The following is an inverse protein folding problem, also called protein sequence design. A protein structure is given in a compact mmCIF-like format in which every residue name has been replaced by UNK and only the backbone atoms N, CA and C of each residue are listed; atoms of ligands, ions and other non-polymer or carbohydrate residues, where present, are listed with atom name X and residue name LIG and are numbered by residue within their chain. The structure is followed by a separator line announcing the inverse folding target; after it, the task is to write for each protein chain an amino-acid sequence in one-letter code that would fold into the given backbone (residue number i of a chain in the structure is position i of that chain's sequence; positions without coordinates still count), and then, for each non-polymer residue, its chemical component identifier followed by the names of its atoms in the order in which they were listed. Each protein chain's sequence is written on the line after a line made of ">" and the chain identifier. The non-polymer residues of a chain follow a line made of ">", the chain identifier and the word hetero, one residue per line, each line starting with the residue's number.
data_IF_137839245385
#
_entry.id   IF_137839245385
#
_cell.length_a   1.000
_cell.length_b   1.000
_cell.length_c   1.000
_cell.angle_alpha   90.00
_cell.angle_beta   90.00
_cell.angle_gamma   90.00
#
_symmetry.space_group_name_H-M   'P 1'
#
loop_
_entity.id
_entity.type
_entity.pdbx_description
1 polymer ?
#
# COMPACT_ATOMS: atom_id res chain seq x y z
N UNK A 1 7.80 -15.28 -9.62
CA UNK A 1 7.11 -14.05 -8.17
C UNK A 1 5.33 -14.55 -7.68
N UNK A 2 5.09 -14.88 -7.04
CA UNK A 2 3.66 -14.87 -6.64
C UNK A 2 3.08 -14.00 -6.57
N UNK A 3 2.07 -13.76 -7.95
CA UNK A 3 0.92 -12.50 -7.62
C UNK A 3 0.29 -12.46 -6.41
N UNK A 4 0.75 -12.03 -5.40
CA UNK A 4 -0.47 -11.64 -4.17
C UNK A 4 -1.41 -11.28 -4.73
N UNK A 5 -2.42 -11.78 -5.33
CA UNK A 5 -4.00 -10.89 -5.54
C UNK A 5 -4.31 -10.42 -4.38
N UNK A 6 -4.21 -8.52 -4.59
CA UNK A 6 -4.77 -7.58 -3.97
C UNK A 6 -6.38 -7.89 -4.45
N UNK A 7 -7.27 -7.88 -2.68
CA UNK A 7 -8.37 -7.63 -2.93
C UNK A 7 -8.95 -6.58 -3.15
N UNK A 8 -10.04 -6.44 -4.37
CA UNK A 8 -9.88 -4.52 -4.54
C UNK A 8 -12.01 -5.04 -4.63
N UNK A 9 -12.63 -4.12 -4.41
CA UNK A 9 -13.87 -3.53 -4.43
C UNK A 9 -13.87 -2.97 -5.49
N UNK A 10 -14.76 -3.37 -6.27
CA UNK A 10 -15.30 -2.67 -7.91
C UNK A 10 -15.98 -1.27 -6.98
N UNK A 11 -15.18 -0.36 -7.47
CA UNK A 11 -16.05 1.47 -7.17
C UNK A 11 -17.26 1.27 -7.35
N UNK A 12 -17.99 1.21 -8.76
CA UNK A 12 -19.36 0.60 -9.01
C UNK A 12 -20.09 -0.58 -8.44
N UNK A 13 -19.55 -1.69 -7.65
CA UNK A 13 -20.46 -2.38 -6.22
C UNK A 13 -20.21 -2.31 -5.39
N UNK A 14 -19.34 -1.45 -5.25
CA UNK A 14 -19.30 -0.71 -3.86
C UNK A 14 -20.37 0.40 -3.71
N UNK A 15 -20.59 1.23 -4.75
CA UNK A 15 -21.89 2.38 -4.79
C UNK A 15 -23.22 1.88 -5.28
N UNK A 16 -23.35 0.96 -5.72
CA UNK A 16 -24.15 0.10 -5.71
C UNK A 16 -25.06 -0.31 -4.29
N UNK A 17 -24.04 -1.06 -3.25
CA UNK A 17 -23.99 -1.52 -2.07
C UNK A 17 -24.26 -0.52 -1.34
N UNK A 18 -23.84 0.73 -1.39
CA UNK A 18 -23.90 1.64 -0.37
C UNK A 18 -25.45 2.45 -0.81
N UNK A 19 -25.82 2.67 -1.71
CA UNK A 19 -27.25 2.70 -2.05
C UNK A 19 -28.24 2.28 -2.05
N UNK A 20 -28.16 0.44 -1.57
CA UNK A 20 -29.25 -0.19 -1.01
C UNK A 20 -29.26 -0.13 0.47
N UNK A 21 -28.43 0.18 1.07
CA UNK A 21 -28.37 0.34 2.77
C UNK A 21 -27.07 0.78 3.64
N UNK A 22 -27.17 0.80 4.85
CA UNK A 22 -25.75 0.71 5.41
C UNK A 22 -24.71 -0.74 5.24
N UNK A 23 -23.24 -0.01 4.35
CA UNK A 23 -22.63 -0.79 4.54
C UNK A 23 -21.36 -1.23 5.79
N UNK A 24 -22.25 -2.74 6.55
CA UNK A 24 -21.74 -3.13 8.18
C UNK A 24 -20.39 -3.89 8.36
N UNK A 25 -20.18 -4.23 7.32
CA UNK A 25 -18.62 -4.83 7.24
C UNK A 25 -17.96 -5.31 5.74
N UNK A 26 -16.78 -5.92 5.93
CA UNK A 26 -16.45 -6.34 4.30
C UNK A 26 -16.15 -7.79 4.55
N UNK A 27 -16.58 -8.46 3.53
CA UNK A 27 -16.32 -10.12 3.91
C UNK A 27 -15.43 -10.08 2.45
N UNK A 28 -14.60 -10.77 2.39
CA UNK A 28 -13.67 -11.50 1.28
C UNK A 28 -13.12 -13.38 1.67
N UNK A 29 -12.54 -13.57 0.62
CA UNK A 29 -12.46 -14.82 0.96
C UNK A 29 -10.48 -15.51 0.90
N UNK A 30 -10.27 -15.95 1.56
CA UNK A 30 -8.71 -17.10 1.14
C UNK A 30 -8.72 -18.36 0.74
N UNK A 31 -9.55 -18.67 -1.11
CA UNK A 31 -9.58 -20.14 -1.20
C UNK A 31 -8.64 -20.95 -1.31
N UNK A 32 -7.36 -20.57 -0.95
CA UNK A 32 -5.86 -21.68 -0.84
C UNK A 32 -5.76 -20.99 0.48
N UNK A 33 -5.10 -20.31 1.00
CA UNK A 33 -4.60 -20.54 2.67
C UNK A 33 -5.59 -20.62 3.41
N UNK A 34 -4.99 -20.72 4.98
CA UNK A 34 -6.24 -20.06 5.99
C UNK A 34 -6.88 -18.50 5.92
N UNK A 35 -7.36 -18.74 6.66
CA UNK A 35 -8.66 -17.79 6.76
C UNK A 35 -7.84 -16.68 7.71
N UNK A 36 -6.52 -16.33 8.12
CA UNK A 36 -5.82 -15.85 9.00
C UNK A 36 -5.26 -14.61 8.15
N UNK A 37 -5.51 -13.29 9.24
CA UNK A 37 -5.82 -11.99 8.52
C UNK A 37 -4.36 -11.62 8.06
N UNK A 38 -3.87 -11.32 6.96
CA UNK A 38 -2.45 -10.67 6.48
C UNK A 38 -2.88 -9.21 7.08
N UNK A 39 -1.10 -8.84 6.55
CA UNK A 39 -1.06 -7.44 6.91
C UNK A 39 -1.40 -6.40 5.79
N UNK A 40 -2.10 -6.99 4.90
CA UNK A 40 -2.67 -5.68 3.95
C UNK A 40 -4.39 -6.25 4.17
N UNK A 41 -4.97 -7.13 4.80
CA UNK A 41 -6.24 -7.66 5.24
C UNK A 41 -6.37 -6.17 6.54
N UNK A 42 -5.24 -6.20 7.57
CA UNK A 42 -5.54 -5.19 8.92
C UNK A 42 -5.40 -4.06 8.47
N UNK A 43 -4.07 -3.58 7.47
CA UNK A 43 -4.63 -2.30 6.84
C UNK A 43 -5.72 -1.85 6.09
N UNK A 44 -6.33 -2.49 5.20
CA UNK A 44 -7.27 -2.43 4.58
C UNK A 44 -8.80 -2.22 5.62
N UNK A 45 -8.15 -3.15 6.49
CA UNK A 45 -9.75 -3.05 7.66
C UNK A 45 -9.36 -1.66 8.68
N UNK A 46 -8.29 -0.81 8.85
CA UNK A 46 -8.29 0.05 9.30
C UNK A 46 -8.62 1.06 8.48
N UNK A 47 -8.03 1.14 7.15
CA UNK A 47 -8.49 2.12 6.40
C UNK A 47 -10.05 2.55 5.92
N UNK A 48 -10.48 1.40 5.83
CA UNK A 48 -12.13 1.44 5.62
C UNK A 48 -13.34 1.70 7.04
N UNK A 49 -12.32 1.29 8.03
CA UNK A 49 -13.08 1.88 9.34
C UNK A 49 -14.45 0.79 9.67
N UNK A 50 -14.04 -0.63 8.98
CA UNK A 50 -15.06 -1.17 9.23
C UNK A 50 -14.68 -2.73 9.63
N UNK A 51 -15.78 -3.71 10.21
CA UNK A 51 -15.05 -5.20 10.67
C UNK A 51 -15.52 -6.12 9.45
N UNK A 52 -13.70 -6.97 9.22
CA UNK A 52 -14.10 -7.61 8.31
C UNK A 52 -13.65 -9.08 8.67
N UNK A 53 -14.63 -9.95 7.49
CA UNK A 53 -14.61 -11.38 7.70
C UNK A 53 -14.16 -12.20 6.49
N UNK A 54 -12.90 -13.08 6.94
CA UNK A 54 -12.13 -13.78 5.87
C UNK A 54 -12.61 -15.15 5.91
N UNK A 55 -13.10 -15.38 5.30
CA UNK A 55 -13.28 -17.09 5.00
C UNK A 55 -12.51 -18.11 3.78
N UNK A 56 -12.06 -19.31 4.37
CA UNK A 56 -11.77 -19.79 2.91
C UNK A 56 -12.86 -20.97 2.99
N UNK A 57 -13.53 -20.65 1.87
CA UNK A 57 -14.73 -21.47 1.21
C UNK A 57 -14.36 -22.87 1.49
N UNK A 58 -13.44 -23.62 1.58
CA UNK A 58 -13.05 -25.22 1.07
C UNK A 58 -13.15 -25.39 2.33
N UNK A 59 -12.50 -25.29 3.95
CA UNK A 59 -12.44 -25.45 5.10
C UNK A 59 -13.95 -24.78 5.57
N UNK A 60 -14.19 -23.91 5.28
CA UNK A 60 -15.51 -23.61 6.17
C UNK A 60 -15.00 -22.39 7.03
N UNK A 61 -13.34 -22.91 7.28
CA UNK A 61 -13.19 -21.10 8.75
C UNK A 61 -13.58 -20.23 8.26
N UNK A 62 -13.22 -19.34 9.71
CA UNK A 62 -13.33 -18.26 9.57
C UNK A 62 -12.53 -17.31 10.20
N UNK A 63 -12.03 -16.36 9.76
CA UNK A 63 -11.59 -15.12 10.87
C UNK A 63 -12.61 -13.75 10.96
N UNK A 64 -12.05 -12.96 11.94
CA UNK A 64 -13.15 -11.88 12.40
C UNK A 64 -12.07 -10.51 12.75
N UNK A 65 -12.08 -9.33 12.03
CA UNK A 65 -11.19 -8.61 12.63
C UNK A 65 -11.91 -7.22 12.35
N UNK A 66 -11.44 -6.43 12.89
CA UNK A 66 -12.11 -5.15 13.40
C UNK A 66 -11.08 -3.62 13.29
N UNK A 67 -11.01 -2.70 13.14
CA UNK A 67 -10.11 -1.64 13.39
C UNK A 67 -9.23 -1.43 14.91
N UNK A 68 -8.25 -1.53 15.38
CA UNK A 68 -7.47 -1.73 15.83
C UNK A 68 -6.31 -0.82 16.36
N UNK A 69 -6.45 -0.01 15.45
CA UNK A 69 -5.11 0.98 15.25
C UNK A 69 -3.88 0.49 14.53
N UNK A 70 -4.16 -0.82 13.78
CA UNK A 70 -2.83 -1.64 13.47
C UNK A 70 -2.18 -0.82 12.76
N UNK A 71 -0.68 -0.52 12.05
CA UNK A 71 -0.02 -0.17 11.91
C UNK A 71 0.94 -1.42 10.88
N UNK A 72 1.23 -1.52 9.79
CA UNK A 72 2.61 -2.46 9.37
C UNK A 72 3.75 -1.93 10.28
N UNK A 73 4.63 -2.71 10.04
CA UNK A 73 6.09 -2.16 10.73
C UNK A 73 6.97 -1.65 9.45
N UNK A 74 7.58 -1.03 10.07
CA UNK A 74 8.56 -0.76 8.81
C UNK A 74 9.42 -1.73 8.44
N UNK A 75 10.08 -2.38 9.22
CA UNK A 75 10.95 -3.28 8.59
C UNK A 75 10.03 -4.60 8.80
N UNK A 76 10.28 -5.25 7.71
CA UNK A 76 10.17 -6.53 7.67
C UNK A 76 8.36 -6.65 7.08
N UNK A 77 8.08 -5.53 6.46
CA UNK A 77 6.53 -5.72 6.30
C UNK A 77 6.54 -6.41 4.57
N UNK A 78 5.07 -7.19 4.59
CA UNK A 78 5.05 -7.97 3.78
C UNK A 78 4.50 -6.50 1.97
N UNK A 79 5.52 -6.93 0.97
CA UNK A 79 5.07 -6.10 0.26
C UNK A 79 3.73 -6.92 -1.10
N UNK A 80 2.87 -5.51 -0.40
CA UNK A 80 1.85 -5.47 -1.73
C UNK A 80 1.48 -4.53 -2.10
N UNK A 81 1.41 -4.53 -3.25
CA UNK A 81 0.83 -3.37 -4.65
C UNK A 81 -0.22 -2.47 -4.24
N UNK A 82 0.03 -1.02 -3.80
CA UNK A 82 -1.02 0.04 -3.54
C UNK A 82 -1.52 0.39 -1.76
N UNK A 83 -0.89 -1.08 -1.14
CA UNK A 83 -1.18 -1.08 0.42
C UNK A 83 0.19 -1.19 1.42
N UNK A 84 0.97 -1.99 0.73
CA UNK A 84 2.43 -1.65 1.52
C UNK A 84 3.86 -1.68 0.37
N UNK A 85 3.52 -0.98 -0.43
CA UNK A 85 4.55 -0.81 -1.43
C UNK A 85 6.12 -0.11 -1.11
N UNK A 86 6.77 0.10 -1.87
CA UNK A 86 7.74 0.83 -1.71
C UNK A 86 7.39 2.65 -1.34
N UNK A 87 6.36 2.99 -1.89
CA UNK A 87 5.79 4.63 -1.71
C UNK A 87 5.44 4.41 -0.03
N UNK A 88 4.37 3.48 -0.30
CA UNK A 88 3.78 3.61 1.65
C UNK A 88 4.93 3.35 2.43
N UNK A 89 5.84 2.47 2.38
CA UNK A 89 7.09 2.56 3.27
C UNK A 89 7.52 3.77 3.34
N UNK A 90 8.34 4.64 2.39
CA UNK A 90 8.55 6.43 2.81
C UNK A 90 7.51 6.88 3.15
N UNK A 91 6.24 7.02 2.98
CA UNK A 91 5.56 7.53 3.38
C UNK A 91 4.92 7.66 5.19
N UNK A 92 4.67 6.32 5.47
CA UNK A 92 5.01 5.69 7.12
C UNK A 92 6.13 6.28 7.62
N UNK A 93 7.31 6.13 7.03
CA UNK A 93 8.51 6.35 7.73
C UNK A 93 8.67 7.98 7.84
N UNK A 94 8.31 8.90 7.13
CA UNK A 94 8.12 10.28 7.26
C UNK A 94 7.30 10.56 8.25
N UNK A 95 6.22 9.93 8.52
CA UNK A 95 4.88 10.37 9.28
C UNK A 95 5.39 9.84 10.96
N UNK A 96 5.84 8.71 10.66
CA UNK A 96 6.43 8.34 12.27
C UNK A 96 7.61 8.83 12.82
N UNK A 97 8.79 9.01 11.92
CA UNK A 97 9.79 9.80 12.27
C UNK A 97 10.12 10.93 12.28
N UNK A 98 9.25 11.67 11.46
CA UNK A 98 9.31 13.53 10.98
C UNK A 98 8.03 13.85 11.27
N UNK A 99 6.86 13.35 11.39
CA UNK A 99 5.50 13.98 12.04
C UNK A 99 5.21 14.70 10.72
N UNK A 100 5.97 14.23 9.38
CA UNK A 100 5.32 14.95 7.99
C UNK A 100 4.45 13.54 7.24
N UNK A 101 2.99 13.92 7.18
CA UNK A 101 1.99 13.45 5.74
C UNK A 101 2.91 13.27 4.64
N UNK A 102 3.34 12.49 4.09
CA UNK A 102 2.90 12.59 2.62
C UNK A 102 2.09 12.12 1.50
N UNK A 103 1.54 12.94 0.92
CA UNK A 103 0.38 12.76 -0.04
C UNK A 103 0.69 11.17 -0.90
N UNK A 104 -0.44 10.51 -0.41
CA UNK A 104 -0.75 9.63 -1.10
C UNK A 104 -1.21 9.50 -2.98
N UNK A 105 -1.03 8.77 -3.87
CA UNK A 105 -1.40 8.78 -5.19
C UNK A 105 -2.19 6.94 -5.62
N UNK A 106 -3.15 7.73 -6.60
CA UNK A 106 -3.07 6.60 -6.69
C UNK A 106 -2.58 5.42 -7.47
N UNK A 107 -2.62 4.19 -7.62
CA UNK A 107 -1.47 3.06 -8.32
C UNK A 107 -2.41 2.63 -9.69
N UNK A 108 -1.65 2.90 -10.28
CA UNK A 108 -2.28 2.06 -11.64
C UNK A 108 -2.54 0.12 -11.53
N UNK A 109 -3.61 -0.24 -12.09
CA UNK A 109 -4.18 -1.26 -11.67
C UNK A 109 -3.10 -2.73 -11.96
N UNK A 110 -1.89 -2.41 -12.80
CA UNK A 110 -1.09 -3.22 -12.96
C UNK A 110 0.34 -2.85 -12.24
N UNK A 111 1.46 -3.90 -12.33
CA UNK A 111 2.86 -3.19 -12.48
C UNK A 111 2.95 -2.72 -13.62
N UNK A 112 2.25 -3.48 -14.46
CA UNK A 112 3.01 -3.14 -16.50
C UNK A 112 2.55 -2.34 -16.40
N UNK A 113 1.39 -1.92 -16.38
CA UNK A 113 0.81 -0.16 -16.43
C UNK A 113 1.97 1.07 -15.77
N UNK A 114 2.16 0.51 -14.52
CA UNK A 114 3.51 1.18 -13.64
C UNK A 114 4.52 1.33 -14.27
N UNK A 115 4.87 0.47 -14.60
CA UNK A 115 6.48 0.51 -15.44
C UNK A 115 6.41 1.34 -16.42
N UNK A 116 5.29 1.79 -17.36
CA UNK A 116 4.93 2.21 -18.40
C UNK A 116 4.03 3.77 -18.44
N UNK A 117 4.54 4.05 -17.74
CA UNK A 117 3.94 5.70 -16.76
C UNK A 117 5.03 6.41 -15.87
N UNK A 118 5.33 7.00 -15.93
CA UNK A 118 6.34 8.03 -15.75
C UNK A 118 5.87 8.49 -14.11
N UNK A 119 5.44 7.51 -13.33
CA UNK A 119 4.67 8.41 -12.34
C UNK A 119 5.33 9.12 -11.41
N UNK A 120 6.53 8.46 -10.68
CA UNK A 120 7.20 8.94 -9.54
C UNK A 120 7.49 10.62 -10.38
N UNK A 121 7.98 10.57 -11.78
CA UNK A 121 8.64 11.62 -12.12
C UNK A 121 7.38 12.93 -12.43
N UNK A 122 6.31 12.35 -12.53
CA UNK A 122 4.88 13.09 -12.76
C UNK A 122 4.54 13.47 -11.12
N UNK A 123 4.95 13.26 -10.28
CA UNK A 123 4.40 13.19 -8.66
C UNK A 123 5.22 13.97 -8.31
N UNK A 124 6.57 13.96 -8.56
CA UNK A 124 7.83 14.38 -7.76
C UNK A 124 8.02 15.73 -7.03
N UNK A 125 7.63 16.62 -8.11
CA UNK A 125 7.52 17.81 -7.60
C UNK A 125 6.42 18.10 -6.80
N UNK A 126 5.25 17.38 -6.38
CA UNK A 126 3.97 17.23 -5.33
C UNK A 126 4.39 16.68 -4.04
N UNK A 127 5.61 16.92 -4.29
CA UNK A 127 5.84 15.92 -2.32
C UNK A 127 6.27 17.00 -1.49
N UNK A 128 6.62 18.29 -2.07
CA UNK A 128 7.85 19.43 -1.67
C UNK A 128 8.79 18.53 -1.49
N UNK A 129 9.84 17.38 -2.08
CA UNK A 129 11.25 17.26 -2.04
C UNK A 129 11.48 18.32 -3.34
N UNK A 130 13.07 18.35 -2.69
CA UNK A 130 13.85 18.99 -4.06
C UNK A 130 15.01 17.98 -4.14
N UNK A 131 14.92 18.18 -5.78
CA UNK A 131 16.41 17.43 -6.16
C UNK A 131 17.40 17.51 -5.00
N UNK A 132 18.31 16.99 -4.94
CA UNK A 132 19.85 17.22 -4.51
C UNK A 132 20.60 17.58 -5.59
N UNK A 133 21.60 18.63 -5.05
CA UNK A 133 22.13 19.43 -6.10
C UNK A 133 23.79 17.99 -6.08
N UNK A 134 24.80 18.13 -7.35
CA UNK A 134 25.67 17.25 -7.35
C UNK A 134 26.25 17.06 -6.72
N UNK A 135 26.68 18.40 -5.63
CA UNK A 135 27.82 18.72 -4.40
C UNK A 135 27.10 18.32 -3.08
N UNK A 136 25.83 18.07 -3.10
CA UNK A 136 25.32 17.59 -1.87
C UNK A 136 25.27 16.35 -1.31
N UNK A 137 25.33 16.20 -0.17
CA UNK A 137 25.71 14.26 0.51
C UNK A 137 24.03 13.83 1.04
N UNK A 138 24.28 12.76 0.77
CA UNK A 138 22.80 12.39 1.10
C UNK A 138 22.64 12.47 2.49
N UNK A 139 21.95 12.41 3.05
CA UNK A 139 21.20 12.59 4.66
C UNK A 139 20.46 11.09 4.89
N UNK A 140 19.81 11.15 6.24
CA UNK A 140 18.95 10.01 6.62
C UNK A 140 18.24 10.70 6.28
N UNK A 141 16.92 9.39 5.55
CA UNK A 141 15.72 9.74 5.04
C UNK A 141 15.37 10.63 3.71
N UNK A 142 16.55 10.91 3.20
CA UNK A 142 16.72 11.33 2.09
C UNK A 142 16.21 10.18 0.79
N UNK A 143 15.23 10.42 -0.25
CA UNK A 143 14.69 9.48 -0.94
C UNK A 143 15.08 9.64 -1.99
N UNK A 144 15.29 8.32 -2.48
CA UNK A 144 15.97 7.56 -3.52
C UNK A 144 15.21 7.08 -4.70
N UNK A 145 15.29 7.41 -5.91
CA UNK A 145 14.34 7.11 -7.03
C UNK A 145 15.18 6.21 -7.73
N UNK A 146 14.55 5.45 -7.97
CA UNK A 146 15.42 4.17 -9.00
C UNK A 146 14.85 3.82 -9.75
N UNK A 147 15.13 3.39 -11.73
CA UNK A 147 14.62 2.15 -12.19
C UNK A 147 14.94 0.85 -12.37
N UNK A 148 14.11 0.20 -12.15
CA UNK A 148 14.47 -1.35 -11.71
C UNK A 148 14.06 -2.46 -12.37
N UNK A 149 14.81 -2.68 -13.73
CA UNK A 149 14.27 -3.41 -14.71
C UNK A 149 13.19 -3.06 -15.85
N UNK A 150 13.32 -1.36 -16.08
CA UNK A 150 12.65 -0.79 -16.65
C UNK A 150 12.95 0.83 -16.94
N UNK A 151 12.74 1.28 -17.68
CA UNK A 151 13.30 3.07 -18.40
C UNK A 151 12.64 3.90 -17.27
N UNK A 152 11.59 3.92 -17.31
CA UNK A 152 10.94 4.77 -15.68
C UNK A 152 11.76 4.25 -14.35
N UNK A 153 11.04 5.91 -13.39
CA UNK A 153 11.62 5.49 -12.13
C UNK A 153 10.47 4.33 -11.74
N UNK A 154 10.36 3.25 -11.04
CA UNK A 154 9.62 2.43 -10.61
C UNK A 154 10.01 2.52 -9.45
N UNK A 155 11.09 2.49 -8.71
CA UNK A 155 11.28 1.91 -7.35
C UNK A 155 11.48 3.24 -6.34
N UNK A 156 11.49 3.20 -4.85
CA UNK A 156 11.52 4.30 -4.00
C UNK A 156 12.69 3.34 -2.97
N UNK A 157 13.37 4.49 -2.33
CA UNK A 157 13.81 3.97 -0.98
C UNK A 157 14.21 4.57 -0.02
N UNK A 158 14.97 5.24 1.21
CA UNK A 158 15.03 5.71 2.20
C UNK A 158 16.59 5.14 2.03
N UNK A 159 17.35 6.55 1.96
CA UNK A 159 18.84 6.47 2.60
C UNK A 159 18.84 6.34 4.12
N UNK A 160 19.99 5.42 4.48
CA UNK A 160 19.97 5.95 5.86
C UNK A 160 21.84 5.97 5.98
N UNK A 161 22.76 6.14 6.22
CA UNK A 161 24.25 5.84 6.62
C UNK A 161 24.22 5.38 7.60
N UNK A 162 24.37 3.93 7.05
CA UNK A 162 24.86 2.97 8.36
C UNK A 162 25.79 2.42 9.17
#
# INVERSE_FOLDING_TARGET
>A
MTEHQCFIIDPEDYVKADNTGEIVGVVHSHPITPPTPSQADKISCEDSNLPWYIVNPKTEQWAYLEPCGYKPPLLGRQWVWGITDCWSLVRDWYKEEKNIELRDWERPTTLEEFNNKPLFEDCAWRTNFRELRPDEKLQDGDVLLMSILCPTLNHVALFFEG
#
